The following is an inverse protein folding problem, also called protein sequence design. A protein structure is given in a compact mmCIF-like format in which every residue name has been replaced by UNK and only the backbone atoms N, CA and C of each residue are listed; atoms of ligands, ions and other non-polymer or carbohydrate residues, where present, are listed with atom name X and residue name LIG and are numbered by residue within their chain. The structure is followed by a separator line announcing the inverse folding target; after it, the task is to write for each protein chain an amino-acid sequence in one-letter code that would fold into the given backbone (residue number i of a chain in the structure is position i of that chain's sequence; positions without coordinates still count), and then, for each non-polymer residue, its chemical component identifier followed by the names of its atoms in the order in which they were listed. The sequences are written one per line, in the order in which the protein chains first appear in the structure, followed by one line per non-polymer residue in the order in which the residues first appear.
data_IF_049876508131
#
_entry.id   IF_049876508131
#
_cell.length_a   1.000
_cell.length_b   1.000
_cell.length_c   1.000
_cell.angle_alpha   90.00
_cell.angle_beta   90.00
_cell.angle_gamma   90.00
#
_symmetry.space_group_name_H-M   'P 1'
#
loop_
_entity.id
_entity.type
_entity.pdbx_description
1 polymer ?
#
# COMPACT_ATOMS: atom_id res chain seq x y z
N UNK A 1 -22.05 -10.91 -2.41
CA UNK A 1 -20.72 -10.47 -1.55
C UNK A 1 -19.52 -10.18 -2.21
N UNK A 2 -19.45 -9.14 -1.82
CA UNK A 2 -18.66 -7.66 -2.48
C UNK A 2 -16.80 -8.75 -2.65
N UNK A 3 -16.78 -9.29 -3.57
CA UNK A 3 -15.55 -9.87 -4.15
C UNK A 3 -13.99 -9.33 -3.63
N UNK A 4 -13.98 -7.52 -3.71
CA UNK A 4 -12.79 -6.90 -4.32
C UNK A 4 -13.38 -5.69 -3.00
N UNK A 5 -14.01 -5.94 -1.71
CA UNK A 5 -14.01 -4.57 -0.83
C UNK A 5 -12.63 -4.38 -0.19
N UNK A 6 -12.49 -3.19 -0.42
CA UNK A 6 -11.03 -2.24 0.68
C UNK A 6 -11.31 -2.25 1.75
N UNK A 7 -10.51 -1.60 2.89
CA UNK A 7 -11.03 -1.27 4.20
C UNK A 7 -11.12 0.09 4.08
N UNK A 8 -11.85 1.04 5.11
CA UNK A 8 -12.09 2.34 5.49
C UNK A 8 -13.48 2.59 4.54
N UNK A 9 -13.93 2.26 4.97
CA UNK A 9 -15.93 2.54 4.44
C UNK A 9 -16.17 2.96 6.36
N UNK A 10 -15.81 4.07 6.38
CA UNK A 10 -16.18 4.56 7.49
C UNK A 10 -17.38 5.02 7.60
N UNK A 11 -18.09 5.87 5.99
CA UNK A 11 -19.44 5.87 6.16
C UNK A 11 -20.53 4.88 6.50
N UNK A 12 -19.96 3.74 5.85
CA UNK A 12 -20.86 3.01 6.06
C UNK A 12 -21.25 2.65 7.67
N UNK A 13 -19.93 2.29 8.06
CA UNK A 13 -19.69 1.82 9.64
C UNK A 13 -20.33 3.30 10.32
N UNK A 14 -19.96 4.50 10.46
CA UNK A 14 -20.83 5.34 11.31
C UNK A 14 -21.93 5.31 11.23
N UNK A 15 -22.64 4.83 9.79
CA UNK A 15 -24.36 5.01 10.03
C UNK A 15 -24.79 3.81 10.66
N UNK A 16 -23.89 2.47 10.57
CA UNK A 16 -24.13 1.60 11.49
C UNK A 16 -24.47 1.42 12.86
N UNK A 17 -23.23 2.20 13.62
CA UNK A 17 -23.11 2.88 14.73
C UNK A 17 -24.18 4.35 15.18
N UNK A 18 -24.68 4.90 14.45
CA UNK A 18 -25.58 5.87 14.46
C UNK A 18 -24.80 6.87 14.88
N UNK A 19 -23.51 7.18 14.70
CA UNK A 19 -22.80 8.32 14.82
C UNK A 19 -22.02 8.81 13.23
N UNK A 20 -21.22 10.14 14.02
CA UNK A 20 -20.67 10.96 11.91
C UNK A 20 -19.34 10.36 12.21
N UNK A 21 -19.33 10.43 11.00
CA UNK A 21 -17.73 10.27 10.46
C UNK A 21 -16.62 10.35 11.73
N UNK A 22 -16.71 11.37 11.78
CA UNK A 22 -15.31 12.31 12.55
C UNK A 22 -15.07 11.32 13.97
N UNK A 23 -16.52 10.90 14.68
CA UNK A 23 -16.35 10.05 15.85
C UNK A 23 -15.72 8.72 15.80
N UNK A 24 -15.61 8.31 14.17
CA UNK A 24 -15.06 6.65 13.85
C UNK A 24 -13.68 7.06 14.12
N UNK A 25 -13.19 5.62 14.71
CA UNK A 25 -11.88 5.83 15.40
C UNK A 25 -11.42 4.09 13.92
N UNK A 26 -10.80 4.91 12.99
CA UNK A 26 -10.71 3.66 11.62
C UNK A 26 -8.91 3.38 11.73
N UNK A 27 -8.93 2.47 12.18
CA UNK A 27 -8.09 0.98 12.30
C UNK A 27 -8.00 0.08 10.82
N UNK A 28 -8.98 0.15 10.60
CA UNK A 28 -8.69 -0.18 9.05
C UNK A 28 -8.03 0.01 7.98
N UNK A 29 -7.57 1.71 7.77
CA UNK A 29 -6.99 1.80 6.27
C UNK A 29 -5.46 2.47 7.21
N UNK A 30 -4.39 1.64 6.91
CA UNK A 30 -3.00 2.16 6.79
C UNK A 30 -2.41 3.51 6.29
N UNK A 31 -3.04 4.97 6.96
CA UNK A 31 -2.63 5.94 6.81
C UNK A 31 -2.06 6.33 7.87
N UNK A 32 -0.71 6.95 7.93
CA UNK A 32 -0.23 7.56 8.58
C UNK A 32 -1.36 8.82 9.53
N UNK A 33 -0.91 8.43 10.53
CA UNK A 33 -1.12 9.57 11.53
C UNK A 33 -0.71 10.87 11.84
N UNK A 34 0.99 10.53 11.32
CA UNK A 34 1.70 11.76 11.54
C UNK A 34 1.42 12.72 10.07
N UNK A 35 1.65 13.33 10.06
CA UNK A 35 1.49 14.59 8.84
C UNK A 35 2.33 15.28 8.60
N UNK A 36 3.02 15.79 7.36
CA UNK A 36 4.02 16.85 6.76
C UNK A 36 3.83 18.49 7.28
N UNK A 37 4.19 18.80 7.58
CA UNK A 37 4.48 20.40 8.17
C UNK A 37 4.11 20.90 6.54
N UNK A 38 2.62 21.12 6.06
CA UNK A 38 2.49 22.08 5.09
C UNK A 38 1.85 23.95 5.67
N UNK A 39 2.39 24.41 5.15
CA UNK A 39 2.15 26.15 5.41
C UNK A 39 1.91 26.88 3.89
N UNK A 40 0.25 26.20 3.43
CA UNK A 40 -0.43 26.25 2.40
C UNK A 40 -1.79 26.57 2.32
N UNK A 41 -2.16 27.63 1.69
CA UNK A 41 -3.60 27.76 1.84
C UNK A 41 -4.55 27.39 0.28
N UNK A 42 -4.97 26.31 0.70
CA UNK A 42 -5.37 25.45 -0.53
C UNK A 42 -6.46 26.19 -1.80
N UNK A 43 -6.83 27.29 -1.29
CA UNK A 43 -8.25 27.91 -1.38
C UNK A 43 -7.47 28.83 -2.12
N UNK A 44 -6.30 29.51 -2.21
CA UNK A 44 -5.25 30.58 -3.20
C UNK A 44 -4.75 29.64 -4.47
N UNK A 45 -4.51 28.41 -4.21
CA UNK A 45 -4.13 27.66 -5.69
C UNK A 45 -4.69 27.79 -6.57
N UNK A 46 -3.83 28.61 -7.93
CA UNK A 46 -4.34 28.46 -9.35
C UNK A 46 -4.46 27.50 -10.04
N UNK A 47 -5.97 26.93 -9.86
CA UNK A 47 -6.28 25.76 -10.34
C UNK A 47 -7.34 26.26 -12.15
N UNK A 48 -6.97 27.76 -11.86
CA UNK A 48 -7.58 27.89 -13.83
C UNK A 48 -6.71 27.28 -15.00
N UNK A 49 -5.15 27.09 -14.97
CA UNK A 49 -4.44 26.88 -15.82
C UNK A 49 -4.37 25.52 -15.75
N UNK A 50 -3.76 24.76 -17.38
CA UNK A 50 -3.74 22.93 -16.85
C UNK A 50 -2.59 23.16 -16.14
N UNK A 51 -1.97 22.13 -15.49
CA UNK A 51 -0.77 21.75 -14.87
C UNK A 51 0.55 21.43 -15.20
N UNK A 52 1.31 22.25 -14.98
CA UNK A 52 2.45 21.35 -15.64
C UNK A 52 3.00 20.33 -14.67
N UNK A 53 3.52 19.43 -14.61
CA UNK A 53 3.85 18.37 -13.76
C UNK A 53 5.93 18.47 -13.76
N UNK A 54 6.53 19.32 -14.28
CA UNK A 54 8.30 19.35 -14.48
C UNK A 54 8.87 19.44 -12.63
N UNK A 55 8.10 20.05 -12.15
CA UNK A 55 8.45 19.97 -11.04
C UNK A 55 7.94 19.01 -10.12
N UNK A 56 7.24 18.46 -10.08
CA UNK A 56 6.77 17.36 -9.36
C UNK A 56 7.57 16.39 -9.50
N UNK A 57 7.72 15.88 -10.77
CA UNK A 57 8.55 14.72 -11.25
C UNK A 57 9.77 14.98 -11.22
N UNK A 58 10.21 16.32 -10.67
CA UNK A 58 12.28 16.40 -10.05
C UNK A 58 11.85 16.32 -8.79
N UNK A 59 10.94 16.51 -8.58
CA UNK A 59 11.05 16.45 -6.96
C UNK A 59 10.65 14.81 -6.78
N UNK A 60 10.02 13.97 -6.82
CA UNK A 60 9.45 12.92 -6.83
C UNK A 60 11.21 11.85 -7.15
N UNK A 61 11.51 11.96 -8.55
CA UNK A 61 12.98 11.29 -9.04
C UNK A 61 13.59 11.55 -7.67
N UNK A 62 14.19 12.77 -7.72
CA UNK A 62 14.97 13.29 -6.50
C UNK A 62 14.85 12.98 -5.26
N UNK A 63 13.73 12.21 -3.97
CA UNK A 63 13.48 11.99 -3.56
C UNK A 63 13.87 10.00 -3.52
N UNK A 64 13.38 9.41 -4.78
CA UNK A 64 13.58 8.20 -4.89
C UNK A 64 15.08 8.13 -5.37
N UNK A 65 16.03 9.14 -5.16
CA UNK A 65 17.18 9.45 -6.03
C UNK A 65 17.29 8.13 -7.45
N UNK A 66 16.42 8.77 -8.15
CA UNK A 66 16.31 7.93 -9.67
C UNK A 66 16.24 9.64 -10.73
N UNK A 67 16.32 8.95 -12.10
CA UNK A 67 16.35 10.19 -13.30
C UNK A 67 14.57 10.27 -13.42
N UNK A 68 14.16 11.35 -13.73
CA UNK A 68 12.78 12.03 -14.32
C UNK A 68 12.22 10.63 -15.28
N UNK A 69 13.72 10.71 -16.37
CA UNK A 69 12.93 9.67 -17.32
C UNK A 69 12.89 7.98 -17.05
N UNK A 70 12.95 7.89 -15.78
CA UNK A 70 12.81 6.45 -15.30
C UNK A 70 11.35 6.23 -14.22
N UNK A 71 10.90 7.60 -14.55
CA UNK A 71 9.59 7.32 -13.54
C UNK A 71 8.35 8.38 -14.46
N UNK A 72 6.84 7.43 -13.83
CA UNK A 72 5.25 7.54 -14.29
C UNK A 72 5.08 8.02 -13.04
N UNK A 73 3.83 8.85 -13.41
CA UNK A 73 3.17 9.79 -11.79
C UNK A 73 1.54 9.04 -12.71
N UNK A 74 0.91 9.18 -12.14
CA UNK A 74 -0.40 8.22 -11.80
C UNK A 74 -1.62 8.64 -11.18
N UNK A 75 -2.97 8.91 -11.21
CA UNK A 75 -3.55 9.66 -10.11
C UNK A 75 -3.80 8.38 -9.26
N UNK A 76 -2.85 8.16 -8.24
CA UNK A 76 -3.27 6.93 -7.24
C UNK A 76 -2.45 5.92 -7.76
N UNK A 77 -1.77 4.58 -6.97
CA UNK A 77 -1.22 3.57 -7.50
C UNK A 77 -2.50 2.49 -8.22
N UNK A 78 -3.70 2.58 -7.66
CA UNK A 78 -4.49 1.83 -8.45
C UNK A 78 -5.00 1.91 -9.84
N UNK A 79 -4.38 3.48 -10.21
CA UNK A 79 -4.29 3.72 -11.54
C UNK A 79 -3.32 2.84 -12.20
N UNK A 80 -2.07 3.51 -11.66
CA UNK A 80 -0.55 2.67 -12.16
C UNK A 80 -0.80 1.59 -12.78
N UNK A 81 -1.80 0.99 -11.26
CA UNK A 81 -1.84 -0.92 -11.32
C UNK A 81 -2.41 -1.40 -12.71
N UNK A 82 -3.58 -0.63 -13.04
CA UNK A 82 -4.26 -0.70 -14.50
C UNK A 82 -4.10 -0.24 -15.75
N UNK A 83 -3.21 0.70 -15.51
CA UNK A 83 -2.91 1.07 -16.99
C UNK A 83 -1.58 0.04 -17.09
N UNK A 84 -0.63 -0.13 -15.88
CA UNK A 84 0.32 -1.53 -15.94
C UNK A 84 -0.05 -3.06 -16.99
N UNK A 85 -1.30 -3.12 -15.97
CA UNK A 85 -1.65 -4.64 -16.82
C UNK A 85 -2.14 -4.26 -18.23
N UNK A 86 -2.94 -3.03 -18.26
CA UNK A 86 -3.11 -2.99 -19.56
C UNK A 86 -2.08 -2.69 -20.76
N UNK A 87 -1.04 -1.99 -20.42
CA UNK A 87 -0.08 -2.36 -21.27
C UNK A 87 0.81 -3.53 -21.61
N UNK A 88 0.73 -4.52 -21.15
CA UNK A 88 1.50 -5.39 -21.41
C UNK A 88 -0.01 -6.64 -21.33
N UNK A 89 -1.23 -6.69 -21.68
CA UNK A 89 -2.14 -7.73 -21.99
C UNK A 89 -2.15 -8.30 -23.20
N UNK A 90 -1.46 -7.78 -23.97
CA UNK A 90 -1.33 -7.94 -25.75
C UNK A 90 0.02 -9.04 -25.34
N UNK A 91 1.03 -9.02 -24.85
CA UNK A 91 2.43 -9.64 -24.91
C UNK A 91 2.71 -10.88 -23.27
N UNK A 92 1.72 -10.64 -22.66
CA UNK A 92 1.50 -11.75 -21.64
C UNK A 92 0.52 -11.97 -21.24
N UNK A 93 0.41 -13.59 -21.30
CA UNK A 93 -0.65 -13.92 -20.95
C UNK A 93 -1.06 -14.50 -19.35
N UNK A 94 -0.03 -14.58 -18.84
CA UNK A 94 0.19 -15.47 -17.29
C UNK A 94 0.67 -14.07 -16.62
N UNK A 95 -0.34 -14.15 -15.51
CA UNK A 95 0.18 -12.86 -14.24
C UNK A 95 0.24 -14.34 -12.94
N UNK A 96 1.29 -14.35 -11.98
CA UNK A 96 1.57 -14.85 -11.11
C UNK A 96 1.79 -13.91 -10.19
N UNK A 97 1.14 -13.91 -9.28
CA UNK A 97 0.96 -13.52 -7.65
C UNK A 97 1.26 -13.94 -6.25
N UNK A 98 1.91 -13.31 -5.64
CA UNK A 98 2.20 -13.83 -4.42
C UNK A 98 1.65 -13.41 -3.32
N UNK A 99 0.43 -14.08 -3.31
CA UNK A 99 -0.59 -14.01 -2.37
C UNK A 99 -0.53 -14.65 -1.07
N UNK A 100 -1.22 -13.84 0.03
CA UNK A 100 -2.32 -12.76 0.01
C UNK A 100 -1.54 -11.51 -0.76
N UNK A 101 -1.95 -10.46 -1.71
CA UNK A 101 -1.17 -9.61 -1.72
C UNK A 101 -2.80 -8.09 -2.27
N UNK A 102 -2.75 -7.14 -2.07
CA UNK A 102 -3.64 -6.27 -2.43
C UNK A 102 -4.06 -6.70 -3.72
N UNK A 103 -5.78 -6.75 -3.50
CA UNK A 103 -7.10 -7.23 -4.09
C UNK A 103 -7.24 -6.95 -5.46
N UNK A 104 -7.02 -5.58 -5.97
CA UNK A 104 -7.05 -4.79 -7.40
C UNK A 104 -5.70 -5.71 -8.42
N UNK A 105 -5.00 -6.53 -7.83
CA UNK A 105 -4.03 -7.05 -9.16
C UNK A 105 -4.88 -8.08 -9.45
N UNK A 106 -5.45 -8.94 -8.77
CA UNK A 106 -6.49 -10.08 -9.39
C UNK A 106 -7.07 -9.29 -10.15
N UNK A 107 -8.21 -7.99 -9.54
CA UNK A 107 -9.11 -7.55 -10.39
C UNK A 107 -8.31 -7.19 -11.98
N UNK A 108 -7.41 -6.72 -11.76
CA UNK A 108 -6.54 -5.88 -12.90
C UNK A 108 -6.32 -7.21 -14.07
N UNK A 109 -5.66 -8.31 -13.38
CA UNK A 109 -5.46 -9.52 -13.92
C UNK A 109 -6.70 -10.11 -14.91
N UNK A 110 -8.02 -10.53 -14.19
CA UNK A 110 -8.98 -10.21 -14.61
C UNK A 110 -9.50 -9.80 -15.31
N UNK A 111 -9.56 -8.61 -15.24
CA UNK A 111 -10.36 -7.08 -16.60
C UNK A 111 -9.23 -7.72 -17.64
N UNK A 112 -8.37 -7.71 -17.69
CA UNK A 112 -7.38 -7.51 -18.98
C UNK A 112 -6.75 -8.86 -19.60
N UNK A 113 -8.11 -10.20 -19.00
CA UNK A 113 -7.92 -11.24 -19.83
C UNK A 113 -6.20 -12.46 -18.98
N UNK A 114 -5.62 -11.88 -17.63
CA UNK A 114 -4.08 -13.20 -17.59
C UNK A 114 -4.92 -14.13 -16.95
N UNK A 115 -4.52 -15.18 -17.61
CA UNK A 115 -4.54 -16.58 -16.12
C UNK A 115 -3.86 -16.22 -15.05
N UNK A 116 -4.53 -16.20 -13.77
CA UNK A 116 -4.14 -16.08 -12.86
C UNK A 116 -3.36 -17.16 -12.15
N UNK A 117 -2.04 -17.01 -11.85
CA UNK A 117 -1.00 -18.03 -11.23
C UNK A 117 -1.11 -17.53 -9.72
N UNK A 118 -1.40 -18.33 -8.62
CA UNK A 118 -1.45 -17.87 -7.51
C UNK A 118 -0.32 -18.38 -6.44
N UNK A 119 0.53 -18.13 -5.78
CA UNK A 119 1.57 -18.78 -4.61
C UNK A 119 0.65 -18.36 -3.27
N UNK A 120 1.39 -19.03 -2.03
CA UNK A 120 1.18 -18.88 -1.11
C UNK A 120 2.36 -18.52 -0.43
N UNK A 121 2.44 -17.38 -0.50
CA UNK A 121 3.83 -16.68 0.00
C UNK A 121 4.03 -17.20 1.56
N UNK A 122 3.39 -17.28 2.37
CA UNK A 122 3.63 -18.27 3.66
C UNK A 122 4.32 -19.08 3.61
N UNK A 123 4.39 -20.07 2.36
CA UNK A 123 4.53 -21.73 2.29
C UNK A 123 5.57 -21.65 1.32
N UNK A 124 5.34 -20.86 0.30
CA UNK A 124 5.93 -21.27 -1.08
C UNK A 124 6.73 -20.53 -2.09
N UNK A 125 7.33 -19.96 -1.26
CA UNK A 125 7.91 -18.18 -1.43
C UNK A 125 8.52 -18.63 -3.16
N UNK A 126 10.02 -19.45 -2.71
CA UNK A 126 10.89 -20.11 -3.60
C UNK A 126 10.18 -21.03 -4.74
N UNK A 127 9.12 -21.28 -5.30
CA UNK A 127 8.78 -22.28 -5.85
C UNK A 127 8.45 -21.42 -6.98
N UNK A 128 8.76 -22.83 -8.08
CA UNK A 128 8.92 -22.27 -9.64
C UNK A 128 7.46 -22.13 -9.79
N UNK A 129 7.89 -20.55 -10.83
CA UNK A 129 6.54 -20.00 -11.21
C UNK A 129 6.32 -20.40 -13.26
N UNK A 130 5.37 -20.23 -14.19
CA UNK A 130 5.32 -19.69 -15.11
C UNK A 130 6.63 -19.27 -16.09
N UNK A 131 7.15 -19.19 -16.91
CA UNK A 131 8.49 -18.90 -17.50
C UNK A 131 7.40 -16.98 -18.41
N UNK A 132 8.07 -16.38 -18.53
CA UNK A 132 7.52 -15.14 -19.50
C UNK A 132 5.85 -14.89 -19.03
N UNK A 133 5.99 -14.81 -17.13
CA UNK A 133 4.97 -14.08 -16.48
C UNK A 133 5.15 -12.88 -16.09
N UNK A 134 3.91 -12.42 -16.26
CA UNK A 134 3.98 -10.99 -15.22
C UNK A 134 3.98 -11.49 -13.57
N UNK A 135 4.96 -11.19 -12.61
CA UNK A 135 5.27 -11.31 -11.26
C UNK A 135 4.58 -10.26 -10.39
N UNK A 136 3.97 -10.43 -9.66
CA UNK A 136 3.65 -9.56 -8.52
C UNK A 136 4.03 -9.47 -7.48
N UNK A 137 4.86 -8.88 -6.52
CA UNK A 137 4.55 -9.26 -4.90
C UNK A 137 4.71 -7.26 -4.40
N UNK A 138 4.23 -7.71 -3.17
CA UNK A 138 3.98 -6.30 -2.51
C UNK A 138 4.98 -6.43 -1.15
N UNK A 139 5.93 -5.65 -1.34
CA UNK A 139 7.04 -5.66 -0.33
C UNK A 139 7.20 -4.01 0.18
N UNK A 140 7.05 -3.68 1.58
CA UNK A 140 6.21 -5.08 2.45
C UNK A 140 5.07 -5.66 2.56
N UNK A 141 4.63 -6.91 2.16
CA UNK A 141 3.16 -7.43 2.19
C UNK A 141 2.44 -6.93 2.78
N UNK A 142 1.27 -6.89 2.13
CA UNK A 142 -0.19 -6.79 2.43
C UNK A 142 -0.83 -8.29 2.88
N UNK A 143 -1.36 -8.24 3.62
CA UNK A 143 -1.94 -7.77 4.62
C UNK A 143 -1.17 -7.85 6.31
N UNK A 144 0.09 -8.78 6.15
CA UNK A 144 0.75 -9.09 7.40
C UNK A 144 1.69 -8.14 7.43
N UNK A 145 2.35 -7.25 6.85
CA UNK A 145 3.28 -5.72 6.56
C UNK A 145 4.58 -6.43 6.87
N UNK A 146 5.18 -7.95 6.51
CA UNK A 146 6.64 -8.47 6.22
C UNK A 146 7.42 -8.11 5.23
N UNK A 147 8.26 -7.56 5.32
CA UNK A 147 9.37 -7.18 4.89
C UNK A 147 10.24 -8.97 4.38
N UNK A 148 10.22 -8.76 2.65
CA UNK A 148 11.37 -10.28 2.19
C UNK A 148 12.13 -9.74 1.51
N UNK A 149 13.51 -10.36 1.54
CA UNK A 149 14.85 -10.00 0.84
C UNK A 149 14.38 -10.37 -0.82
N UNK A 150 14.37 -9.13 -1.64
CA UNK A 150 13.99 -9.56 -3.18
C UNK A 150 15.29 -10.22 -4.48
N UNK A 151 16.11 -9.96 -3.61
CA UNK A 151 17.31 -10.38 -4.94
C UNK A 151 17.41 -11.78 -4.72
N UNK A 152 17.43 -12.83 -4.27
CA UNK A 152 16.85 -14.78 -4.59
C UNK A 152 15.68 -14.49 -5.26
N UNK A 153 14.34 -14.07 -5.25
CA UNK A 153 13.67 -13.81 -6.08
C UNK A 153 13.75 -13.15 -7.40
N UNK A 154 14.30 -11.84 -7.30
CA UNK A 154 14.26 -11.27 -8.72
C UNK A 154 15.63 -11.96 -9.79
N UNK A 155 17.09 -12.68 -8.86
CA UNK A 155 17.22 -13.78 -9.64
C UNK A 155 16.58 -14.73 -10.06
N UNK A 156 15.60 -15.40 -9.52
CA UNK A 156 14.92 -16.59 -10.05
C UNK A 156 13.88 -15.98 -11.25
N UNK A 157 13.28 -15.30 -11.13
CA UNK A 157 12.24 -14.60 -12.24
C UNK A 157 13.20 -13.93 -13.46
N UNK A 158 14.08 -13.16 -12.99
CA UNK A 158 15.40 -13.31 -14.41
C UNK A 158 15.39 -14.02 -14.90
N UNK A 159 15.97 -15.29 -14.31
CA UNK A 159 16.30 -16.77 -15.19
C UNK A 159 15.19 -17.45 -15.90
N UNK A 160 13.82 -16.96 -15.51
CA UNK A 160 12.49 -17.33 -16.28
C UNK A 160 12.04 -16.47 -17.12
N UNK A 161 12.34 -15.32 -17.32
CA UNK A 161 12.27 -14.16 -18.36
C UNK A 161 10.63 -13.41 -17.80
N UNK A 162 10.58 -13.62 -16.83
CA UNK A 162 9.26 -13.10 -16.04
C UNK A 162 9.34 -11.46 -15.94
N UNK A 163 8.35 -10.74 -16.48
CA UNK A 163 8.03 -9.71 -15.91
C UNK A 163 7.60 -9.11 -14.53
N UNK A 164 8.93 -8.25 -13.48
CA UNK A 164 8.31 -8.18 -12.30
C UNK A 164 7.99 -6.94 -11.88
N UNK A 165 6.49 -6.73 -11.50
CA UNK A 165 6.24 -5.58 -10.48
C UNK A 165 6.64 -6.27 -9.07
N UNK A 166 7.28 -4.92 -8.32
CA UNK A 166 6.81 -4.92 -6.71
C UNK A 166 6.32 -3.70 -6.47
N UNK A 167 5.62 -3.84 -5.39
CA UNK A 167 4.34 -2.83 -5.03
C UNK A 167 5.04 -2.65 -3.94
N UNK A 168 5.86 -1.19 -3.26
CA UNK A 168 6.54 -0.74 -2.40
C UNK A 168 5.44 0.32 -1.62
N UNK A 169 4.58 0.22 -2.12
CA UNK A 169 3.14 1.16 -1.08
C UNK A 169 3.51 1.73 0.38
N UNK A 170 4.32 0.67 1.20
CA UNK A 170 4.80 1.22 2.23
C UNK A 170 6.18 1.26 3.27
N UNK A 171 7.22 1.14 1.96
CA UNK A 171 8.41 0.75 2.33
C UNK A 171 8.73 1.60 2.82
N UNK A 172 7.90 3.48 3.12
CA UNK A 172 8.59 4.41 3.12
C UNK A 172 8.24 4.27 5.49
N UNK A 173 7.56 2.93 5.44
CA UNK A 173 7.57 3.22 6.88
C UNK A 173 9.09 2.49 7.54
N UNK A 174 9.62 1.82 6.52
CA UNK A 174 10.43 0.80 7.14
C UNK A 174 11.79 1.52 7.10
N UNK A 175 12.86 0.86 7.63
CA UNK A 175 14.49 1.22 7.63
C UNK A 175 14.83 -0.09 6.29
N UNK A 176 14.85 -0.61 5.57
CA UNK A 176 14.81 -1.34 4.28
C UNK A 176 14.84 -0.58 2.97
N UNK A 177 15.90 -1.11 2.63
CA UNK A 177 16.28 -0.42 1.02
C UNK A 177 15.27 -0.98 0.11
N UNK A 178 14.98 0.00 -0.58
CA UNK A 178 13.80 0.19 -2.11
C UNK A 178 14.61 -1.00 -2.92
N UNK A 179 13.60 -1.60 -3.68
CA UNK A 179 13.99 -2.56 -4.83
C UNK A 179 14.11 -1.46 -6.18
N UNK A 180 14.18 -0.39 -5.58
CA UNK A 180 14.93 0.61 -6.96
C UNK A 180 16.29 0.20 -7.04
N UNK A 181 17.22 0.08 -6.15
CA UNK A 181 18.53 -0.27 -6.45
C UNK A 181 18.67 -1.15 -7.11
N UNK A 182 18.03 -2.34 -7.73
CA UNK A 182 18.45 -3.35 -8.55
C UNK A 182 17.61 -3.19 -9.96
N UNK A 183 17.24 -1.92 -10.34
CA UNK A 183 16.50 -1.52 -11.75
C UNK A 183 17.64 -1.30 -12.67
N UNK A 184 19.24 -1.40 -12.28
CA UNK A 184 20.25 -1.60 -13.37
C UNK A 184 20.24 -3.06 -13.47
N UNK A 185 19.84 -3.67 -12.58
CA UNK A 185 20.40 -5.10 -12.71
C UNK A 185 19.45 -5.98 -13.71
N UNK A 186 18.04 -5.41 -13.28
CA UNK A 186 16.84 -5.93 -14.16
C UNK A 186 16.00 -5.06 -15.04
N UNK A 187 16.07 -4.52 -16.36
CA UNK A 187 15.65 -4.06 -16.82
C UNK A 187 13.81 -4.45 -16.97
N UNK A 188 13.65 -5.64 -16.65
CA UNK A 188 12.20 -6.18 -16.44
C UNK A 188 11.19 -5.79 -14.87
N UNK A 189 12.08 -5.02 -14.17
CA UNK A 189 11.61 -4.80 -13.28
C UNK A 189 10.82 -3.76 -12.92
N UNK A 190 9.60 -3.55 -12.64
CA UNK A 190 9.08 -2.16 -12.31
C UNK A 190 8.71 -2.01 -10.72
N UNK A 191 8.79 -0.84 -10.15
CA UNK A 191 8.46 -0.86 -8.99
C UNK A 191 7.26 0.25 -8.59
N UNK A 192 6.39 -0.26 -8.07
CA UNK A 192 5.31 0.70 -7.64
C UNK A 192 5.56 1.53 -6.56
N UNK A 193 5.28 2.73 -6.49
CA UNK A 193 5.82 3.53 -5.18
C UNK A 193 4.11 4.05 -5.17
N UNK A 194 3.60 4.29 -3.31
CA UNK A 194 2.33 5.01 -2.87
C UNK A 194 2.88 6.23 -2.11
N UNK A 195 2.91 7.66 -2.36
CA UNK A 195 3.07 8.32 -1.62
C UNK A 195 2.07 8.41 -0.18
N UNK A 196 0.76 8.32 -1.14
CA UNK A 196 -0.53 8.75 -0.06
C UNK A 196 -0.49 8.13 1.40
N UNK A 197 0.33 7.20 1.33
CA UNK A 197 -0.21 6.38 2.86
C UNK A 197 0.99 6.71 3.83
N UNK A 198 2.15 6.97 3.10
CA UNK A 198 3.42 7.80 4.72
C UNK A 198 2.76 9.09 4.78
N UNK A 199 2.38 9.80 3.72
CA UNK A 199 2.46 11.56 4.01
C UNK A 199 1.49 12.13 4.46
N UNK A 200 0.63 10.88 5.00
CA UNK A 200 -1.10 10.92 5.97
C UNK A 200 -2.10 11.70 5.05
N UNK A 201 -2.18 11.25 3.70
CA UNK A 201 -2.92 12.01 2.93
C UNK A 201 -3.68 10.84 1.51
N UNK A 202 -4.18 9.82 2.23
CA UNK A 202 -5.15 9.12 1.10
C UNK A 202 -6.42 10.26 0.11
N UNK A 203 -6.91 11.20 0.70
CA UNK A 203 -7.86 11.83 -0.40
C UNK A 203 -6.72 12.91 -1.57
N UNK A 204 -5.47 12.62 -1.14
CA UNK A 204 -4.38 13.44 -2.76
C UNK A 204 -4.02 11.74 -3.53
N UNK A 205 -4.39 11.90 -4.33
CA UNK A 205 -4.07 10.58 -5.43
C UNK A 205 -2.89 10.75 -6.01
N UNK A 206 -1.81 9.88 -5.70
CA UNK A 206 -0.47 10.16 -6.47
C UNK A 206 -0.09 8.45 -6.15
N UNK A 207 0.34 7.96 -7.55
CA UNK A 207 0.62 6.57 -7.41
C UNK A 207 2.14 7.11 -8.76
N UNK A 208 3.33 6.13 -8.09
CA UNK A 208 5.03 6.60 -9.52
C UNK A 208 4.97 4.89 -9.74
N UNK A 209 5.27 4.44 -10.91
CA UNK A 209 5.86 3.35 -11.71
C UNK A 209 7.23 3.88 -11.41
N UNK A 210 8.37 3.19 -11.38
CA UNK A 210 9.83 3.29 -11.72
C UNK A 210 9.98 2.48 -12.21
N UNK A 211 10.90 2.41 -13.54
CA UNK A 211 11.11 0.87 -14.41
C UNK A 211 12.30 1.61 -15.39
N UNK A 212 12.88 0.71 -16.02
CA UNK A 212 13.88 0.88 -17.12
C UNK A 212 13.07 2.16 -18.04
N UNK A 213 13.75 3.21 -18.58
CA UNK A 213 13.22 4.44 -19.25
C UNK A 213 12.21 3.96 -20.60
N UNK A 214 12.74 2.87 -21.41
CA UNK A 214 12.19 2.45 -22.37
C UNK A 214 10.25 1.62 -22.29
N UNK A 215 10.35 1.10 -21.11
CA UNK A 215 9.07 0.58 -20.37
C UNK A 215 8.17 1.86 -19.60
N UNK A 216 9.02 2.57 -19.25
CA UNK A 216 8.46 4.04 -18.92
C UNK A 216 7.71 4.70 -19.89
N UNK A 217 8.99 5.14 -20.95
CA UNK A 217 8.34 5.53 -22.47
C UNK A 217 7.19 4.73 -23.17
N UNK A 218 7.32 3.48 -23.03
CA UNK A 218 5.79 3.04 -23.33
C UNK A 218 4.73 2.82 -22.83
N UNK A 219 4.73 2.92 -21.58
CA UNK A 219 3.74 3.41 -20.43
C UNK A 219 3.14 4.65 -20.94
N UNK A 220 3.84 5.92 -20.85
CA UNK A 220 3.82 7.18 -20.97
C UNK A 220 3.22 7.18 -22.46
N UNK A 221 2.98 6.65 -23.33
CA UNK A 221 2.70 6.90 -24.80
C UNK A 221 1.47 6.62 -24.45
N UNK A 222 0.42 5.60 -23.60
CA UNK A 222 -0.19 5.34 -23.87
C UNK A 222 -1.66 6.10 -22.27
N UNK A 223 -1.04 7.04 -21.77
CA UNK A 223 -1.44 7.67 -20.81
C UNK A 223 -2.16 9.41 -20.67
N UNK A 224 -3.05 9.90 -20.08
CA UNK A 224 -3.56 11.26 -20.53
C UNK A 224 -2.60 12.63 -20.28
N UNK A 225 -2.51 13.45 -20.55
CA UNK A 225 -1.54 14.63 -20.45
C UNK A 225 -1.80 15.27 -19.37
N UNK A 226 -3.04 15.20 -18.51
CA UNK A 226 -3.35 15.73 -17.33
C UNK A 226 -4.32 14.63 -16.00
N UNK A 227 -3.67 14.08 -16.08
CA UNK A 227 -4.10 12.91 -14.96
C UNK A 227 -3.85 13.26 -13.34
N UNK A 228 -3.13 14.15 -13.06
CA UNK A 228 -2.92 14.81 -11.49
C UNK A 228 -3.44 16.16 -11.56
N UNK A 229 -4.39 16.55 -10.34
CA UNK A 229 -4.74 18.08 -10.42
C UNK A 229 -3.89 18.44 -9.17
N UNK A 230 -3.95 20.22 -9.61
CA UNK A 230 -3.09 20.74 -8.95
C UNK A 230 -3.14 20.73 -7.37
N UNK A 231 -3.71 20.26 -6.55
CA UNK A 231 -4.27 19.74 -5.26
C UNK A 231 -3.30 18.95 -4.77
N UNK A 232 -2.78 17.90 -5.74
CA UNK A 232 -2.41 16.72 -5.54
C UNK A 232 -1.06 17.12 -5.93
N UNK A 233 -0.89 17.33 -6.69
CA UNK A 233 0.83 17.97 -7.07
C UNK A 233 1.43 19.05 -5.46
N UNK A 234 0.61 20.14 -5.95
CA UNK A 234 1.04 21.18 -4.46
C UNK A 234 1.43 19.97 -3.03
N UNK A 235 0.35 19.24 -2.89
CA UNK A 235 0.63 18.31 -1.50
C UNK A 235 1.88 18.03 -1.46
N UNK A 236 1.65 16.71 -2.49
CA UNK A 236 3.42 15.99 -2.63
C UNK A 236 4.64 16.78 -2.83
N UNK A 237 4.39 17.87 -3.78
CA UNK A 237 5.62 18.46 -3.69
C UNK A 237 5.82 19.57 -2.56
N UNK A 238 4.75 19.85 -1.84
CA UNK A 238 5.29 20.62 -0.27
C UNK A 238 5.14 19.15 0.75
N UNK A 239 4.80 18.26 1.02
CA UNK A 239 5.13 17.22 1.69
C UNK A 239 6.63 16.95 1.60
N UNK A 240 7.24 16.97 0.12
CA UNK A 240 9.11 16.32 -0.16
C UNK A 240 9.84 17.57 1.00
N UNK A 241 9.56 18.95 0.63
CA UNK A 241 10.17 19.87 1.11
C UNK A 241 10.26 19.58 2.77
N UNK A 242 9.36 19.10 3.14
CA UNK A 242 9.49 18.55 4.95
C UNK A 242 10.84 17.85 5.30
N UNK A 243 11.52 18.07 5.35
CA UNK A 243 13.11 16.83 5.52
C UNK A 243 13.08 16.58 6.95
N UNK A 244 12.23 17.47 7.96
CA UNK A 244 11.89 16.36 8.81
C UNK A 244 10.97 15.50 9.37
N UNK A 245 10.13 15.31 8.53
CA UNK A 245 9.22 14.65 8.61
C UNK A 245 8.95 13.40 8.55
N UNK A 246 10.29 12.63 7.99
CA UNK A 246 10.71 11.29 7.67
C UNK A 246 10.75 11.00 9.46
N UNK A 247 12.03 11.55 9.62
CA UNK A 247 12.54 11.83 11.41
C UNK A 247 11.63 11.09 12.19
N UNK A 248 10.38 12.20 12.07
CA UNK A 248 9.36 12.52 13.27
C UNK A 248 8.41 10.95 12.92
N UNK A 249 7.84 10.95 11.92
CA UNK A 249 7.24 9.96 11.46
C UNK A 249 7.29 8.55 11.66
N UNK A 250 8.55 8.07 11.70
CA UNK A 250 9.48 6.88 12.21
C UNK A 250 9.50 7.05 13.61
N UNK A 251 9.87 7.98 14.39
CA UNK A 251 9.71 8.09 15.45
C UNK A 251 8.38 7.90 16.32
N UNK A 252 7.62 8.46 16.00
CA UNK A 252 6.15 8.21 16.83
C UNK A 252 5.66 6.37 16.00
N UNK A 253 5.72 6.09 14.36
CA UNK A 253 5.58 5.20 14.46
C UNK A 253 5.95 4.04 15.24
N UNK A 254 7.04 4.31 15.64
CA UNK A 254 7.88 3.19 16.40
C UNK A 254 7.55 3.23 17.74
N UNK A 255 7.00 4.23 18.53
CA UNK A 255 6.40 4.33 19.80
C UNK A 255 5.08 3.66 19.88
N UNK A 256 4.18 4.47 18.87
CA UNK A 256 2.57 3.71 18.34
C UNK A 256 2.56 2.00 17.81
N UNK A 257 3.16 2.02 17.04
CA UNK A 257 3.45 -0.06 16.84
C UNK A 257 4.05 -0.81 18.08
N UNK A 258 4.97 -0.34 18.97
CA UNK A 258 5.51 -1.07 20.03
C UNK A 258 4.32 -0.42 21.15
N UNK A 259 3.49 0.54 21.38
CA UNK A 259 2.11 0.28 22.37
C UNK A 259 1.00 -0.40 21.28
N UNK A 260 1.30 -0.79 20.39
CA UNK A 260 0.14 -1.63 19.11
C UNK A 260 0.81 -3.33 19.94
N UNK A 261 1.71 -3.93 19.74
CA UNK A 261 2.40 -4.72 19.79
C UNK A 261 2.35 -5.44 21.09
N UNK A 262 2.42 -4.72 22.05
CA UNK A 262 2.19 -4.87 23.86
C UNK A 262 0.83 -4.87 23.85
N UNK A 263 -0.17 -4.47 23.30
CA UNK A 263 -1.29 -4.48 23.70
C UNK A 263 -1.99 -5.62 22.99
N UNK A 264 -1.62 -6.10 21.65
CA UNK A 264 -1.65 -7.35 21.20
C UNK A 264 -1.36 -9.28 22.12
N UNK A 265 -0.18 -8.63 22.56
CA UNK A 265 0.74 -9.67 22.97
C UNK A 265 -0.21 -10.08 24.59
N UNK A 266 -0.85 -9.23 25.04
CA UNK A 266 -1.31 -9.63 26.29
C UNK A 266 -2.53 -9.92 26.49
N UNK A 267 -3.24 -9.59 24.85
CA UNK A 267 -4.73 -10.08 25.20
C UNK A 267 -4.95 -11.40 25.06
N UNK A 268 -6.13 -11.59 25.88
CA UNK A 268 -6.42 -13.02 25.68
C UNK A 268 -7.46 -13.47 24.29
N UNK A 269 -7.93 -12.54 23.70
CA UNK A 269 -8.61 -12.74 22.00
C UNK A 269 -7.45 -12.84 21.29
N UNK A 270 -6.48 -12.45 21.13
CA UNK A 270 -5.25 -13.07 20.12
C UNK A 270 -4.68 -14.50 19.93
N UNK A 271 -4.82 -14.49 19.47
CA UNK A 271 -4.43 -16.37 18.90
C UNK A 271 -2.75 -16.32 18.34
N UNK A 272 -2.38 -15.09 17.47
CA UNK A 272 -1.09 -15.13 16.88
C UNK A 272 -1.14 -13.40 16.42
N UNK A 273 -0.10 -13.06 16.54
CA UNK A 273 0.42 -11.85 15.62
C UNK A 273 1.76 -12.40 14.45
N UNK A 274 1.50 -11.95 13.52
CA UNK A 274 2.61 -11.65 12.31
C UNK A 274 3.55 -10.67 12.44
N UNK A 275 4.68 -11.08 12.45
CA UNK A 275 5.79 -9.97 12.44
C UNK A 275 5.54 -9.00 10.65
N UNK A 276 5.93 -7.85 11.31
CA UNK A 276 5.53 -6.68 10.30
C UNK A 276 6.30 -5.48 10.13
N UNK A 277 6.49 -4.88 9.61
CA UNK A 277 8.00 -4.03 9.11
C UNK A 277 7.37 -2.63 8.78
N UNK A 278 5.88 -2.46 8.44
CA UNK A 278 5.17 -1.30 7.95
C UNK A 278 4.00 -1.06 9.19
N UNK A 279 3.13 0.35 8.76
CA UNK A 279 2.31 0.85 9.85
C UNK A 279 1.39 -0.27 10.05
N UNK A 280 1.11 -1.39 10.14
CA UNK A 280 -0.37 -2.09 10.39
C UNK A 280 0.42 -3.68 10.77
N UNK A 281 -0.36 -4.30 11.45
CA UNK A 281 -0.20 -5.28 12.05
C UNK A 281 -1.14 -6.78 11.72
N UNK A 282 -0.87 -7.99 11.27
CA UNK A 282 -2.03 -9.08 11.13
C UNK A 282 -2.10 -9.55 12.44
N UNK A 283 -3.28 -10.23 12.92
CA UNK A 283 -3.21 -10.62 13.83
C UNK A 283 -4.37 -11.67 13.76
N UNK A 284 -4.07 -13.04 14.43
CA UNK A 284 -5.24 -13.96 14.21
C UNK A 284 -5.99 -14.52 15.49
N UNK A 285 -7.50 -13.98 15.29
CA UNK A 285 -8.24 -13.99 16.64
C UNK A 285 -9.05 -15.35 16.99
N UNK A 286 -8.93 -16.02 18.55
CA UNK A 286 -9.55 -16.85 18.92
C UNK A 286 -10.85 -16.96 18.64
N UNK A 287 -11.69 -15.46 18.46
CA UNK A 287 -12.93 -15.45 18.24
C UNK A 287 -13.11 -14.87 16.41
N UNK A 288 -14.27 -15.15 15.97
CA UNK A 288 -14.32 -14.44 14.47
C UNK A 288 -14.18 -12.76 14.65
N UNK A 289 -13.80 -12.41 13.31
CA UNK A 289 -13.48 -11.22 12.75
C UNK A 289 -14.92 -10.15 13.43
N UNK A 290 -16.18 -11.07 12.80
CA UNK A 290 -17.48 -10.30 13.41
C UNK A 290 -17.63 -10.08 14.52
N UNK A 291 -17.58 -10.63 15.71
CA UNK A 291 -17.37 -10.91 17.26
C UNK A 291 -16.78 -9.98 17.77
N UNK A 292 -15.13 -9.83 16.98
CA UNK A 292 -14.26 -8.59 17.09
C UNK A 292 -14.80 -7.30 17.05
N UNK A 293 -15.54 -7.13 15.67
CA UNK A 293 -16.00 -6.03 15.16
C UNK A 293 -17.18 -5.38 15.93
N UNK A 294 -17.64 -6.57 16.73
CA UNK A 294 -19.29 -5.84 17.56
C UNK A 294 -18.53 -5.72 18.52
N UNK A 295 -17.32 -6.36 19.68
CA UNK A 295 -16.83 -5.74 20.81
C UNK A 295 -16.21 -3.78 20.12
N UNK A 296 -15.85 -4.09 19.29
CA UNK A 296 -15.26 -2.79 19.40
C UNK A 296 -16.32 -1.67 18.57
N UNK A 297 -17.51 -1.44 18.17
CA UNK A 297 -18.71 -0.72 18.21
C UNK A 297 -18.79 0.13 19.35
N UNK A 298 -18.54 -0.68 20.93
CA UNK A 298 -18.57 0.40 21.96
C UNK A 298 -17.65 1.60 21.90
N UNK A 299 -16.55 1.78 21.32
CA UNK A 299 -15.71 2.61 21.09
C UNK A 299 -15.65 2.81 19.76
N UNK A 300 -16.22 2.93 18.67
CA UNK A 300 -16.68 3.25 17.64
C UNK A 300 -15.28 3.37 16.73
N UNK A 301 -14.28 1.92 16.77
CA UNK A 301 -13.93 1.32 16.12
C UNK A 301 -13.52 0.57 15.11
N UNK A 302 -12.78 0.60 13.80
CA UNK A 302 -13.13 0.38 13.19
C UNK A 302 -11.80 -0.74 12.66
N UNK A 303 -11.69 -1.81 12.23
CA UNK A 303 -10.74 -2.85 11.93
C UNK A 303 -11.08 -3.34 10.56
N UNK A 304 -9.91 -3.95 9.65
CA UNK A 304 -9.66 -4.61 8.60
C UNK A 304 -10.01 -6.16 8.69
N UNK A 305 -11.45 -6.69 8.67
CA UNK A 305 -11.66 -8.05 8.68
C UNK A 305 -10.63 -8.38 7.30
N UNK A 306 -9.93 -9.97 6.96
CA UNK A 306 -9.02 -10.22 6.36
C UNK A 306 -9.21 -11.22 5.48
N UNK A 307 -10.52 -11.86 5.91
CA UNK A 307 -11.19 -12.98 4.98
C UNK A 307 -11.22 -13.51 3.42
N UNK A 308 -11.80 -11.98 2.83
CA UNK A 308 -11.54 -11.61 1.58
C UNK A 308 -9.87 -12.12 0.97
N UNK A 309 -8.69 -12.19 1.85
CA UNK A 309 -7.71 -12.21 1.33
C UNK A 309 -6.97 -14.28 0.74
N UNK A 310 -6.48 -14.34 0.24
CA UNK A 310 -6.34 -15.70 -0.37
C UNK A 310 -5.60 -16.45 1.13
N UNK A 311 -5.71 -17.50 1.20
CA UNK A 311 -5.32 -17.87 2.50
C UNK A 311 -5.62 -17.55 3.73
N UNK A 312 -5.93 -16.55 4.38
CA UNK A 312 -6.79 -16.03 5.57
C UNK A 312 -8.50 -16.39 5.52
N UNK A 313 -8.44 -16.55 6.98
CA UNK A 313 -10.29 -16.64 7.19
C UNK A 313 -10.84 -15.57 7.56
N UNK A 314 -12.01 -15.65 8.56
CA UNK A 314 -12.84 -15.05 9.39
C UNK A 314 -12.18 -15.09 10.69
N UNK A 315 -11.24 -15.35 10.89
CA UNK A 315 -10.41 -14.72 12.02
C UNK A 315 -9.46 -13.93 11.93
N UNK A 316 -9.08 -13.75 10.66
CA UNK A 316 -7.70 -12.85 10.58
C UNK A 316 -8.06 -11.26 10.51
N UNK A 317 -7.99 -10.22 11.12
CA UNK A 317 -7.66 -9.02 11.26
C UNK A 317 -6.28 -8.29 10.74
N UNK A 318 -6.23 -7.49 10.12
CA UNK A 318 -5.29 -6.06 9.76
C UNK A 318 -5.42 -5.19 11.10
N UNK A 319 -5.14 -4.28 11.38
CA UNK A 319 -4.77 -3.30 12.46
C UNK A 319 -3.52 -2.24 12.69
N UNK A 320 -4.03 -1.06 11.77
CA UNK A 320 -3.47 -0.34 11.31
C UNK A 320 -2.93 0.52 12.40
N UNK A 321 -1.16 0.79 12.81
CA UNK A 321 -0.55 1.68 13.70
C UNK A 321 -1.25 3.27 13.57
N UNK A 322 -1.83 3.59 14.65
CA UNK A 322 -2.51 4.94 15.03
C UNK A 322 -1.73 6.01 15.95
N UNK A 323 -1.76 6.43 16.31
CA UNK A 323 -2.17 7.77 17.21
C UNK A 323 -2.07 7.26 18.55
N UNK A 324 -1.30 6.70 20.24
CA UNK A 324 -1.35 5.93 20.93
C UNK A 324 -2.61 6.28 21.69
N UNK A 325 -3.22 7.48 21.58
CA UNK A 325 -3.94 8.20 21.95
C UNK A 325 -5.45 7.06 21.43
N UNK A 326 -5.63 7.01 20.22
CA UNK A 326 -6.85 6.07 19.49
C UNK A 326 -6.19 4.21 19.93
N UNK A 327 -4.99 4.27 20.32
CA UNK A 327 -4.82 2.82 20.00
C UNK A 327 -5.15 2.25 21.49
N UNK A 328 -5.16 3.74 22.88
CA UNK A 328 -5.92 2.91 23.82
C UNK A 328 -7.04 2.84 24.15
N UNK A 329 -8.08 3.14 22.84
CA UNK A 329 -9.30 2.60 22.94
C UNK A 329 -9.69 1.04 22.73
N UNK A 330 -8.50 0.83 21.75
CA UNK A 330 -8.68 -0.55 21.54
C UNK A 330 -7.72 -1.59 22.45
N UNK A 331 -7.02 -0.88 23.47
CA UNK A 331 -6.45 -1.86 24.32
C UNK A 331 -7.35 -2.20 25.41
N UNK A 332 -8.62 -1.21 25.56
CA UNK A 332 -9.41 -1.30 26.63
C UNK A 332 -10.53 -2.69 26.24
N UNK A 333 -11.10 -2.66 24.59
CA UNK A 333 -11.60 -3.62 24.48
C UNK A 333 -10.63 -4.94 23.92
N UNK A 334 -9.66 -4.65 23.65
CA UNK A 334 -8.69 -6.30 23.90
C UNK A 334 -8.26 -7.25 25.12
N UNK A 335 -8.65 -6.24 26.28
CA UNK A 335 -8.45 -6.79 27.60
C UNK A 335 -9.69 -6.76 28.38
N UNK A 336 -10.79 -6.43 27.92
CA UNK A 336 -12.57 -6.60 28.81
C UNK A 336 -12.91 -8.35 28.17
#
# INVERSE_FOLDING_TARGET
MTRYQHGGDIAAFARACGCSRGEVIDLSSNINFVKPHISTDFNTLQIAPYPNYDALYNAIASHYSVESTTLELFNGGSSAIFSFFRELSTAISVCTIYSPAYLEYKKAATLFGYRLHLIDRFTHLDTKIPGESLVIFVNPATPDGKFYDMEPLLEMWHAQECLVLIDESFIEFTSHPSATRFLKQYPNLTILKSMTKFFGAAGIRMGTLISHPDNITRLRAKEPLWKLSAFDSTYIQLALKDSGFKERSDRENHLARTFLLDSLENSPLVEKIYPSEANYILVRLHISTGEFQQKLITHRLLVRNCMNFDGLDDHHVRIAVKSIGELRQLKEVLHA
#
